data_IF_859029431034
#
_entry.id   IF_859029431034
#
_cell.length_a   1.000
_cell.length_b   1.000
_cell.length_c   1.000
_cell.angle_alpha   90.00
_cell.angle_beta   90.00
_cell.angle_gamma   90.00
#
_symmetry.space_group_name_H-M   'P 1'
#
loop_
_entity.id
_entity.type
_entity.pdbx_description
1 polymer ?
#
# COMPACT_ATOMS: atom_id res chain seq x y z
N UNK A 1 -29.23 -10.17 26.29
CA UNK A 1 -27.47 -9.64 26.07
C UNK A 1 -26.00 -10.29 25.67
N UNK A 2 -26.20 -11.27 25.72
CA UNK A 2 -24.97 -11.98 25.07
C UNK A 2 -24.22 -11.70 24.58
N UNK A 3 -24.84 -11.30 23.44
CA UNK A 3 -24.08 -11.25 21.85
C UNK A 3 -23.09 -9.97 21.93
N UNK A 4 -23.12 -9.24 22.58
CA UNK A 4 -22.01 -7.92 23.01
C UNK A 4 -20.90 -8.71 23.56
N UNK A 5 -20.71 -9.53 24.74
CA UNK A 5 -19.86 -9.95 25.61
C UNK A 5 -18.74 -10.93 24.71
N UNK A 6 -19.52 -12.12 23.88
CA UNK A 6 -19.03 -12.88 22.95
C UNK A 6 -17.97 -12.32 22.11
N UNK A 7 -18.56 -10.85 21.86
CA UNK A 7 -17.69 -10.23 20.42
C UNK A 7 -16.88 -9.34 21.33
N UNK A 8 -16.23 -9.53 22.15
CA UNK A 8 -15.34 -8.56 23.57
C UNK A 8 -14.41 -9.98 23.78
N UNK A 9 -14.89 -10.74 23.90
CA UNK A 9 -14.08 -12.38 24.24
C UNK A 9 -13.22 -12.74 22.94
N UNK A 10 -13.94 -12.70 22.26
CA UNK A 10 -13.44 -13.18 20.48
C UNK A 10 -12.38 -12.29 20.15
N UNK A 11 -12.50 -10.43 20.92
CA UNK A 11 -11.39 -9.95 20.25
C UNK A 11 -10.06 -10.12 20.87
N UNK A 12 -10.65 -10.34 22.34
CA UNK A 12 -8.96 -11.18 23.12
C UNK A 12 -8.77 -11.98 22.41
N UNK A 13 -9.30 -12.99 22.64
CA UNK A 13 -8.45 -14.05 21.99
C UNK A 13 -7.92 -13.93 20.23
N UNK A 14 -7.80 -13.02 19.67
CA UNK A 14 -7.72 -12.46 18.54
C UNK A 14 -6.80 -11.32 18.15
N UNK A 15 -5.83 -10.99 19.94
CA UNK A 15 -4.52 -10.39 20.53
C UNK A 15 -4.16 -10.96 21.23
N UNK A 16 -2.99 -11.71 20.49
CA UNK A 16 -1.99 -12.72 21.55
C UNK A 16 -1.38 -11.65 22.73
N UNK A 17 -2.03 -11.24 23.77
CA UNK A 17 -1.61 -10.89 25.13
C UNK A 17 -0.73 -12.04 25.86
N UNK A 18 -0.06 -12.29 24.88
CA UNK A 18 1.01 -13.43 25.89
C UNK A 18 2.39 -12.45 26.58
N UNK A 19 2.11 -12.24 27.50
CA UNK A 19 2.95 -11.79 28.83
C UNK A 19 3.83 -12.74 29.40
N UNK A 20 5.09 -13.11 28.09
CA UNK A 20 6.58 -13.66 28.79
C UNK A 20 7.31 -13.79 28.29
N UNK A 21 8.69 -12.87 27.49
CA UNK A 21 9.33 -13.43 26.78
C UNK A 21 10.22 -12.09 27.32
N UNK A 22 11.68 -12.12 28.05
CA UNK A 22 12.88 -11.39 28.36
C UNK A 22 13.80 -11.44 26.92
N UNK A 23 14.07 -10.23 26.79
CA UNK A 23 14.97 -9.84 25.68
C UNK A 23 16.51 -10.82 25.54
N UNK A 24 16.52 -10.77 24.67
CA UNK A 24 18.19 -11.63 24.33
C UNK A 24 19.12 -10.29 23.50
N UNK A 25 19.81 -9.63 23.58
CA UNK A 25 20.65 -8.61 22.81
C UNK A 25 21.69 -9.25 22.61
N UNK A 26 21.17 -8.10 20.84
CA UNK A 26 22.76 -8.45 19.93
C UNK A 26 24.06 -7.72 20.90
N UNK A 27 25.11 -8.45 20.60
CA UNK A 27 26.62 -7.59 20.45
C UNK A 27 27.62 -8.73 20.30
N UNK A 28 29.07 -7.90 19.45
CA UNK A 28 29.66 -8.16 18.27
C UNK A 28 30.92 -8.64 18.63
N UNK A 29 31.75 -9.02 18.11
CA UNK A 29 32.85 -8.65 17.49
C UNK A 29 33.98 -9.37 18.68
N UNK A 30 34.55 -10.35 18.56
CA UNK A 30 36.17 -10.73 18.35
C UNK A 30 37.23 -10.30 19.35
N UNK A 31 38.05 -11.30 19.31
CA UNK A 31 39.41 -11.11 19.52
C UNK A 31 40.19 -11.51 20.72
N UNK A 32 40.72 -12.81 21.11
CA UNK A 32 42.21 -13.03 21.41
C UNK A 32 42.40 -13.25 22.55
N UNK A 33 43.37 -14.35 23.06
CA UNK A 33 44.49 -14.35 24.80
C UNK A 33 43.61 -14.33 25.69
N UNK A 34 43.62 -15.16 26.77
CA UNK A 34 44.31 -16.53 26.74
C UNK A 34 45.36 -16.15 27.51
N UNK A 35 45.60 -16.65 28.95
CA UNK A 35 47.54 -16.94 29.69
C UNK A 35 46.93 -17.96 30.94
N UNK A 36 47.89 -18.82 31.09
CA UNK A 36 48.87 -19.24 32.39
C UNK A 36 47.66 -18.98 33.97
N UNK A 37 47.83 -19.70 34.78
CA UNK A 37 48.79 -21.26 34.42
C UNK A 37 48.21 -22.28 36.16
N UNK A 38 49.75 -22.77 36.73
CA UNK A 38 50.87 -22.16 37.66
C UNK A 38 50.87 -21.66 38.70
N UNK A 39 51.03 -21.93 39.89
CA UNK A 39 52.07 -22.80 40.55
C UNK A 39 52.44 -23.86 42.14
N UNK A 40 53.04 -24.34 42.55
CA UNK A 40 54.20 -25.14 42.28
C UNK A 40 54.06 -26.39 42.49
N UNK A 41 55.22 -26.98 43.11
CA UNK A 41 55.91 -26.95 44.57
C UNK A 41 56.70 -28.17 44.61
N UNK A 42 57.49 -28.28 46.40
CA UNK A 42 59.04 -29.01 45.95
C UNK A 42 59.13 -29.43 47.54
N UNK A 43 60.14 -29.85 47.11
CA UNK A 43 60.93 -31.16 48.53
C UNK A 43 62.24 -31.37 48.66
N UNK A 44 63.18 -31.37 49.57
CA UNK A 44 64.56 -31.80 49.81
C UNK A 44 65.28 -32.69 49.86
N UNK A 45 66.78 -32.35 49.93
CA UNK A 45 67.58 -33.60 49.77
C UNK A 45 67.48 -34.78 50.55
N UNK A 46 68.47 -35.66 50.78
CA UNK A 46 69.13 -36.56 51.73
C UNK A 46 70.01 -37.69 51.15
N UNK A 47 70.98 -38.23 51.65
CA UNK A 47 72.04 -39.01 51.74
C UNK A 47 72.46 -39.32 53.00
N UNK A 48 72.95 -41.08 53.67
CA UNK A 48 73.87 -41.61 52.99
C UNK A 48 73.86 -43.41 52.99
N UNK A 49 75.32 -43.68 52.68
CA UNK A 49 76.09 -45.11 52.47
C UNK A 49 75.54 -46.32 53.18
N UNK A 50 75.86 -47.32 52.72
CA UNK A 50 75.98 -48.64 53.40
C UNK A 50 76.82 -49.48 51.84
N UNK A 51 77.45 -49.99 52.63
CA UNK A 51 78.12 -51.54 51.92
C UNK A 51 78.05 -52.90 53.04
N UNK A 52 78.21 -54.26 52.69
CA UNK A 52 79.53 -54.47 51.94
C UNK A 52 78.59 -55.85 51.35
N UNK A 53 79.66 -57.02 50.73
CA UNK A 53 79.80 -58.19 50.21
C UNK A 53 78.79 -58.82 48.92
N UNK A 54 79.68 -59.99 48.45
CA UNK A 54 80.97 -60.33 47.99
C UNK A 54 80.88 -61.36 47.10
N UNK A 55 82.21 -61.75 46.74
CA UNK A 55 82.84 -63.20 45.52
C UNK A 55 82.00 -62.41 43.73
N UNK A 56 82.79 -62.94 42.69
CA UNK A 56 83.88 -63.46 42.36
C UNK A 56 83.31 -64.29 41.49
N UNK A 57 84.39 -64.76 40.51
CA UNK A 57 85.85 -64.17 40.02
C UNK A 57 84.98 -63.74 38.55
N UNK A 58 85.69 -63.02 37.41
CA UNK A 58 87.74 -63.66 37.22
C UNK A 58 88.02 -62.23 36.18
N UNK A 59 89.25 -62.58 35.62
CA UNK A 59 89.79 -61.44 34.95
C UNK A 59 90.14 -62.66 33.39
N UNK A 60 91.23 -62.51 32.67
CA UNK A 60 92.35 -61.02 32.62
C UNK A 60 92.58 -60.24 31.07
N UNK A 61 93.15 -59.56 30.91
CA UNK A 61 94.03 -58.34 31.52
C UNK A 61 94.61 -57.63 30.02
N UNK A 62 95.76 -56.54 30.78
CA UNK A 62 95.41 -55.19 31.05
C UNK A 62 96.59 -54.29 30.91
N UNK A 63 96.38 -53.24 29.88
CA UNK A 63 97.91 -52.45 30.17
C UNK A 63 97.58 -51.15 30.00
N UNK A 64 98.26 -49.75 30.83
CA UNK A 64 97.96 -48.59 30.41
C UNK A 64 99.49 -48.07 29.63
N UNK A 65 100.63 -46.83 29.50
CA UNK A 65 99.49 -45.41 29.80
C UNK A 65 100.51 -44.50 28.68
N UNK A 66 99.77 -43.37 28.94
CA UNK A 66 100.38 -42.44 28.43
C UNK A 66 99.48 -40.97 28.31
N UNK A 67 98.74 -40.03 28.99
CA UNK A 67 97.77 -39.11 29.56
C UNK A 67 97.87 -37.79 29.31
N UNK A 68 98.95 -37.38 29.58
CA UNK A 68 98.87 -35.68 29.17
C UNK A 68 98.61 -34.91 27.52
N UNK A 69 99.48 -35.51 27.06
CA UNK A 69 98.88 -34.98 25.21
C UNK A 69 98.00 -34.96 25.13
N UNK A 70 97.18 -36.31 25.37
CA UNK A 70 95.79 -36.80 25.09
C UNK A 70 94.50 -36.24 25.70
N UNK A 71 94.31 -35.57 27.09
CA UNK A 71 93.45 -34.83 27.26
C UNK A 71 93.49 -33.14 26.93
N UNK A 72 94.61 -32.91 26.23
CA UNK A 72 94.42 -31.17 25.30
C UNK A 72 93.95 -31.88 24.08
N UNK A 73 94.24 -32.61 23.44
CA UNK A 73 94.25 -33.31 21.94
C UNK A 73 92.36 -33.47 22.11
N UNK A 74 91.84 -34.62 23.32
CA UNK A 74 90.47 -34.56 23.35
C UNK A 74 89.45 -33.23 23.66
N UNK A 75 90.29 -32.03 24.54
CA UNK A 75 89.56 -31.12 25.15
C UNK A 75 89.45 -30.51 23.37
N UNK A 76 90.32 -30.30 22.16
CA UNK A 76 89.96 -29.58 21.35
C UNK A 76 89.79 -30.31 20.03
N UNK A 77 88.55 -31.67 20.47
CA UNK A 77 88.02 -32.66 19.83
C UNK A 77 86.89 -32.52 20.38
N UNK A 78 86.52 -32.07 21.36
CA UNK A 78 85.28 -31.89 22.31
C UNK A 78 84.78 -30.24 21.77
N UNK A 79 85.38 -29.75 22.12
CA UNK A 79 85.09 -28.55 21.55
C UNK A 79 84.71 -28.45 20.32
N UNK A 80 85.18 -29.04 18.84
CA UNK A 80 84.73 -28.88 17.58
C UNK A 80 83.84 -29.93 17.61
N UNK A 81 83.53 -30.80 18.00
CA UNK A 81 82.39 -31.70 18.07
C UNK A 81 81.16 -30.97 18.81
N UNK A 82 81.32 -30.06 19.74
CA UNK A 82 80.52 -29.38 20.56
C UNK A 82 80.11 -28.16 19.28
N UNK A 83 80.93 -27.33 18.43
CA UNK A 83 80.61 -26.46 17.94
C UNK A 83 80.31 -26.99 17.08
N UNK A 84 80.13 -28.18 16.33
CA UNK A 84 79.61 -29.05 14.60
C UNK A 84 78.11 -29.90 14.98
N UNK A 85 78.20 -29.61 16.62
CA UNK A 85 76.93 -30.11 16.88
C UNK A 85 75.79 -29.01 17.11
N UNK A 86 76.61 -27.81 17.69
CA UNK A 86 75.71 -26.65 17.92
C UNK A 86 75.77 -25.88 16.27
N UNK A 87 76.37 -26.11 15.39
CA UNK A 87 75.92 -25.86 13.85
C UNK A 87 75.61 -26.79 13.53
N UNK A 88 74.51 -27.84 13.34
CA UNK A 88 73.97 -29.01 13.32
C UNK A 88 72.32 -28.59 14.00
N UNK A 89 72.71 -28.22 15.17
CA UNK A 89 71.45 -28.02 15.71
C UNK A 89 70.91 -26.61 15.21
N UNK A 90 71.88 -25.68 14.80
CA UNK A 90 71.32 -24.30 14.13
C UNK A 90 70.80 -24.43 12.80
N UNK A 91 71.38 -25.50 11.71
CA UNK A 91 71.00 -26.30 10.63
C UNK A 91 69.56 -26.78 10.59
N UNK A 92 69.10 -27.76 12.13
CA UNK A 92 67.97 -28.11 12.14
C UNK A 92 66.88 -27.07 12.42
N UNK A 93 67.60 -26.22 13.05
CA UNK A 93 66.25 -25.17 13.86
C UNK A 93 66.15 -23.70 12.55
N UNK A 94 66.90 -24.04 11.60
CA UNK A 94 66.80 -23.45 10.42
C UNK A 94 65.88 -24.21 9.32
N UNK A 95 66.07 -25.22 9.21
CA UNK A 95 65.05 -26.08 8.41
C UNK A 95 63.90 -26.11 8.88
N UNK A 96 64.04 -26.08 10.38
CA UNK A 96 62.50 -26.61 10.72
C UNK A 96 61.37 -24.93 10.71
N UNK A 97 62.18 -23.94 10.85
CA UNK A 97 61.74 -22.55 10.25
C UNK A 97 61.68 -22.25 9.10
N UNK A 98 62.09 -22.76 8.14
CA UNK A 98 61.87 -22.96 6.75
C UNK A 98 60.86 -24.05 6.06
N UNK A 99 60.29 -24.93 7.26
CA UNK A 99 59.03 -25.62 6.99
C UNK A 99 57.61 -25.10 7.89
N UNK A 100 57.85 -24.44 8.98
CA UNK A 100 57.03 -23.82 9.35
C UNK A 100 56.53 -22.28 8.62
N UNK A 101 57.49 -21.59 8.13
CA UNK A 101 56.71 -20.61 6.87
C UNK A 101 56.41 -21.26 5.98
N UNK A 102 56.69 -22.34 5.20
CA UNK A 102 56.17 -22.90 3.84
C UNK A 102 55.25 -22.77 4.15
N UNK A 103 54.17 -23.70 5.26
CA UNK A 103 52.90 -24.49 5.87
C UNK A 103 52.23 -23.22 6.29
N UNK A 104 52.58 -22.06 7.29
CA UNK A 104 52.01 -20.56 7.20
C UNK A 104 51.77 -20.35 5.98
N UNK A 105 52.83 -20.04 4.56
CA UNK A 105 52.25 -19.41 3.11
C UNK A 105 51.03 -20.25 3.00
N UNK A 106 51.13 -21.93 2.23
CA UNK A 106 50.13 -22.47 2.36
C UNK A 106 48.66 -22.74 2.89
N UNK A 107 48.87 -22.36 4.31
CA UNK A 107 47.43 -22.31 5.07
C UNK A 107 47.07 -20.55 4.71
N UNK A 108 47.77 -19.69 4.63
CA UNK A 108 47.59 -18.44 3.61
C UNK A 108 46.91 -18.29 2.63
N UNK A 109 47.54 -19.51 1.50
CA UNK A 109 47.04 -19.32 0.32
C UNK A 109 45.86 -19.79 0.21
N UNK A 110 45.38 -20.76 1.00
CA UNK A 110 44.40 -21.84 1.05
C UNK A 110 42.95 -20.76 1.78
N UNK A 111 43.24 -19.62 2.78
CA UNK A 111 41.85 -19.32 3.45
C UNK A 111 41.71 -17.59 2.23
N UNK A 112 42.71 -17.49 1.84
CA UNK A 112 42.36 -16.81 0.49
C UNK A 112 41.59 -17.15 -0.64
N UNK A 113 42.09 -18.13 -0.93
CA UNK A 113 40.92 -19.20 -1.69
C UNK A 113 39.45 -19.42 -1.22
N UNK A 114 39.69 -19.59 0.05
CA UNK A 114 38.33 -20.64 0.35
C UNK A 114 37.44 -18.62 0.39
N UNK A 115 37.78 -17.56 0.84
CA UNK A 115 37.12 -16.39 1.36
C UNK A 115 37.16 -16.33 -0.16
N UNK A 116 37.93 -16.52 -1.36
CA UNK A 116 37.64 -15.44 -2.81
C UNK A 116 36.07 -16.63 -3.44
N UNK A 117 36.25 -18.04 -3.39
CA UNK A 117 35.40 -18.62 -3.09
C UNK A 117 33.60 -18.49 -2.83
N UNK A 118 34.27 -17.86 -1.38
CA UNK A 118 33.03 -17.79 -0.31
C UNK A 118 32.51 -16.26 -1.43
N UNK A 119 33.03 -15.35 -1.72
CA UNK A 119 32.43 -13.83 -2.09
C UNK A 119 31.93 -14.25 -2.88
N UNK A 120 32.59 -14.75 -4.63
CA UNK A 120 31.99 -15.45 -5.61
C UNK A 120 30.70 -16.12 -5.54
N UNK A 121 30.36 -16.78 -4.22
CA UNK A 121 29.41 -17.80 -4.02
C UNK A 121 28.21 -16.81 -3.40
N UNK A 122 28.46 -15.91 -2.91
CA UNK A 122 27.19 -14.77 -2.57
C UNK A 122 27.13 -13.49 -3.45
N UNK A 123 28.09 -13.23 -4.46
CA UNK A 123 27.78 -12.59 -5.63
C UNK A 123 27.20 -13.17 -6.47
N UNK A 124 26.81 -14.47 -6.82
CA UNK A 124 26.40 -15.50 -8.16
C UNK A 124 24.94 -15.53 -6.98
N UNK A 125 25.00 -15.86 -5.84
CA UNK A 125 23.57 -15.66 -5.14
C UNK A 125 22.44 -14.25 -5.15
N UNK A 126 23.50 -13.25 -4.96
CA UNK A 126 22.84 -11.90 -4.69
C UNK A 126 22.42 -11.50 -6.77
N UNK A 127 22.92 -11.89 -7.71
CA UNK A 127 22.03 -12.19 -8.93
C UNK A 127 21.38 -12.94 -8.94
N UNK A 128 21.63 -14.36 -8.65
CA UNK A 128 20.37 -14.59 -8.90
C UNK A 128 18.68 -14.39 -7.93
N UNK A 129 19.11 -13.50 -6.92
CA UNK A 129 18.16 -13.08 -6.13
C UNK A 129 17.43 -12.03 -6.90
N UNK A 130 18.62 -11.09 -7.40
CA UNK A 130 17.95 -9.78 -8.59
C UNK A 130 17.41 -10.12 -9.80
N UNK A 131 17.87 -11.33 -10.49
CA UNK A 131 17.05 -11.47 -11.04
C UNK A 131 15.41 -12.53 -11.37
N UNK A 132 15.22 -12.82 -10.13
CA UNK A 132 13.91 -13.09 -9.66
C UNK A 132 13.06 -12.40 -9.43
N UNK A 133 14.01 -11.43 -8.47
CA UNK A 133 12.95 -9.68 -8.12
C UNK A 133 12.45 -9.28 -9.21
N UNK A 134 13.29 -8.98 -10.75
CA UNK A 134 13.06 -8.23 -11.74
C UNK A 134 11.90 -9.22 -12.18
N UNK A 135 12.20 -10.82 -12.35
CA UNK A 135 11.16 -11.28 -12.94
C UNK A 135 9.83 -11.46 -12.34
N UNK A 136 9.51 -11.00 -10.77
CA UNK A 136 8.31 -11.15 -10.15
C UNK A 136 7.85 -9.79 -10.77
N UNK A 137 8.63 -8.67 -10.73
CA UNK A 137 7.88 -7.27 -11.19
C UNK A 137 7.40 -7.38 -12.37
N UNK A 138 8.67 -7.72 -13.35
CA UNK A 138 7.52 -8.00 -14.82
C UNK A 138 6.55 -8.63 -15.15
N UNK A 139 6.42 -9.73 -14.06
CA UNK A 139 5.54 -10.81 -14.08
C UNK A 139 4.26 -10.24 -13.58
N UNK A 140 4.32 -9.69 -12.50
CA UNK A 140 3.37 -8.09 -11.82
C UNK A 140 2.97 -7.15 -12.80
N UNK A 141 3.78 -6.21 -13.49
CA UNK A 141 3.54 -5.70 -14.34
C UNK A 141 2.93 -6.05 -15.72
N UNK A 142 3.19 -7.25 -16.35
CA UNK A 142 2.35 -8.15 -17.39
C UNK A 142 0.86 -8.66 -17.05
N UNK A 143 0.84 -8.86 -15.78
CA UNK A 143 -0.38 -9.24 -15.17
C UNK A 143 -1.20 -7.60 -15.01
N UNK A 144 -0.96 -6.91 -14.73
CA UNK A 144 -1.86 -5.19 -13.99
C UNK A 144 -2.15 -4.85 -15.52
N UNK A 145 -1.48 -4.97 -16.64
CA UNK A 145 -1.64 -4.38 -17.99
C UNK A 145 -2.64 -5.28 -18.86
N UNK A 146 -2.65 -6.93 -18.27
CA UNK A 146 -3.56 -7.38 -18.85
C UNK A 146 -4.71 -7.19 -18.01
N UNK A 147 -4.70 -7.26 -16.82
CA UNK A 147 -6.37 -6.91 -15.93
C UNK A 147 -6.64 -5.54 -16.68
N UNK A 148 -5.82 -4.56 -17.14
CA UNK A 148 -6.10 -3.12 -17.70
C UNK A 148 -6.94 -3.49 -18.99
N UNK A 149 -6.44 -4.43 -19.79
CA UNK A 149 -6.62 -5.02 -21.37
C UNK A 149 -8.10 -5.50 -21.21
N UNK A 150 -8.04 -6.54 -19.97
CA UNK A 150 -9.71 -7.13 -19.57
C UNK A 150 -10.45 -6.16 -19.31
N UNK A 151 -10.07 -4.80 -18.15
CA UNK A 151 -11.29 -4.00 -17.70
C UNK A 151 -11.87 -3.38 -18.65
N UNK A 152 -10.75 -2.78 -19.97
CA UNK A 152 -11.23 -2.23 -21.02
C UNK A 152 -12.57 -3.01 -21.81
N UNK A 153 -12.28 -4.25 -22.08
CA UNK A 153 -12.77 -5.27 -22.94
C UNK A 153 -14.52 -5.31 -22.23
N UNK A 154 -14.07 -5.09 -21.01
CA UNK A 154 -15.61 -5.51 -20.34
C UNK A 154 -16.85 -3.81 -20.51
N UNK A 155 -15.84 -3.34 -20.66
CA UNK A 155 -17.03 -1.85 -21.15
C UNK A 155 -17.90 -1.78 -22.33
N UNK A 156 -18.62 -3.20 -22.77
CA UNK A 156 -19.26 -3.08 -23.73
C UNK A 156 -20.89 -2.44 -23.27
N UNK A 157 -21.07 -1.62 -22.23
CA UNK A 157 -22.12 -1.64 -21.72
C UNK A 157 -22.65 -0.30 -22.82
N UNK A 158 -24.20 -0.18 -23.79
CA UNK A 158 -24.44 0.26 -24.16
C UNK A 158 -23.92 0.72 -25.90
N UNK A 159 -23.91 -0.47 -26.54
CA UNK A 159 -23.88 -0.21 -27.65
C UNK A 159 -22.55 0.45 -28.51
N UNK A 160 -21.66 0.51 -27.86
CA UNK A 160 -19.83 0.70 -28.61
C UNK A 160 -20.10 2.31 -28.49
N UNK A 161 -20.73 2.91 -28.64
CA UNK A 161 -20.95 4.62 -28.88
C UNK A 161 -19.52 5.26 -27.99
N UNK A 162 -18.63 6.32 -28.69
CA UNK A 162 -17.70 7.08 -27.91
C UNK A 162 -18.46 8.26 -26.96
N UNK A 163 -17.56 8.23 -26.21
CA UNK A 163 -17.98 9.03 -25.05
C UNK A 163 -18.52 10.48 -25.54
N UNK A 164 -18.28 10.54 -26.55
CA UNK A 164 -18.88 12.04 -26.92
C UNK A 164 -20.37 11.91 -27.58
N UNK A 165 -20.31 10.99 -28.63
CA UNK A 165 -21.48 10.16 -29.20
C UNK A 165 -22.78 10.53 -27.94
N UNK A 166 -22.06 9.59 -26.90
CA UNK A 166 -23.25 9.35 -25.39
C UNK A 166 -23.03 10.64 -24.75
N UNK A 167 -22.20 11.47 -24.79
CA UNK A 167 -22.80 12.92 -24.13
C UNK A 167 -23.44 13.73 -25.04
N UNK A 168 -23.45 14.01 -26.35
CA UNK A 168 -24.37 14.43 -27.68
C UNK A 168 -25.59 14.00 -27.57
N UNK A 169 -25.81 12.56 -27.52
CA UNK A 169 -27.41 11.88 -27.23
C UNK A 169 -27.74 12.09 -26.07
N UNK A 170 -26.84 12.53 -25.26
CA UNK A 170 -27.79 12.93 -23.78
C UNK A 170 -28.24 13.89 -23.91
N UNK A 171 -27.53 15.41 -24.53
CA UNK A 171 -27.92 16.60 -24.74
C UNK A 171 -28.99 16.47 -25.66
N UNK A 172 -29.42 16.03 -26.33
CA UNK A 172 -30.59 15.67 -27.65
C UNK A 172 -31.92 15.28 -26.96
N UNK A 173 -31.37 14.47 -26.21
CA UNK A 173 -32.85 13.57 -25.22
C UNK A 173 -33.21 14.74 -24.59
N UNK A 174 -32.31 15.63 -23.50
CA UNK A 174 -32.62 16.84 -22.76
C UNK A 174 -33.00 17.53 -22.97
N UNK A 175 -32.66 18.39 -24.27
CA UNK A 175 -33.41 19.30 -25.52
C UNK A 175 -34.90 18.84 -25.83
N UNK A 176 -34.74 17.70 -26.09
CA UNK A 176 -36.03 17.10 -26.47
C UNK A 176 -37.31 17.05 -25.11
N UNK A 177 -36.80 16.46 -24.21
CA UNK A 177 -37.45 16.27 -23.16
C UNK A 177 -38.08 17.80 -22.64
N UNK A 178 -37.38 18.87 -22.48
CA UNK A 178 -37.69 20.13 -22.39
C UNK A 178 -38.29 20.61 -23.44
N UNK A 179 -38.55 20.18 -24.49
CA UNK A 179 -39.30 20.99 -25.36
C UNK A 179 -40.94 19.89 -25.97
N UNK A 180 -40.94 18.83 -25.31
CA UNK A 180 -42.33 17.72 -25.39
C UNK A 180 -42.83 18.66 -23.95
N UNK A 181 -42.08 18.76 -22.20
CA UNK A 181 -42.41 19.37 -21.87
C UNK A 181 -43.43 20.95 -21.52
N UNK A 182 -42.30 21.41 -22.50
CA UNK A 182 -43.33 22.78 -23.06
C UNK A 182 -44.56 22.81 -23.68
N UNK A 183 -44.32 21.65 -24.45
CA UNK A 183 -45.78 21.34 -25.48
C UNK A 183 -46.71 20.61 -24.66
N UNK A 184 -46.36 19.78 -23.85
CA UNK A 184 -47.08 19.22 -22.77
C UNK A 184 -47.93 20.51 -22.15
N UNK A 185 -47.33 21.40 -21.25
CA UNK A 185 -47.58 22.43 -21.02
C UNK A 185 -48.68 23.54 -21.59
N UNK A 186 -48.50 23.44 -23.02
CA UNK A 186 -49.19 24.38 -24.04
C UNK A 186 -50.49 23.73 -24.15
N UNK A 187 -50.30 22.29 -24.33
CA UNK A 187 -51.60 21.54 -24.44
C UNK A 187 -52.52 21.37 -23.25
N UNK A 188 -51.88 21.30 -22.29
CA UNK A 188 -52.54 21.14 -21.02
C UNK A 188 -53.41 22.57 -20.65
N UNK A 189 -52.62 23.93 -20.71
CA UNK A 189 -53.58 24.79 -20.88
C UNK A 189 -54.54 25.07 -22.12
N UNK A 190 -54.67 24.87 -23.53
CA UNK A 190 -55.10 24.95 -24.33
C UNK A 190 -56.32 23.80 -23.73
N UNK A 191 -56.61 22.78 -23.56
CA UNK A 191 -57.24 21.66 -22.66
C UNK A 191 -57.86 22.60 -21.70
N UNK A 192 -57.57 23.34 -21.22
CA UNK A 192 -58.24 23.59 -19.46
C UNK A 192 -59.22 25.13 -20.36
N UNK A 193 -58.67 25.68 -21.12
CA UNK A 193 -59.09 27.16 -21.93
C UNK A 193 -60.49 26.43 -22.58
N UNK A 194 -60.39 25.68 -23.55
CA UNK A 194 -61.53 24.65 -23.89
C UNK A 194 -62.73 24.06 -22.98
N UNK A 195 -62.36 23.49 -21.63
CA UNK A 195 -62.80 23.15 -20.80
C UNK A 195 -63.66 24.51 -19.99
N UNK A 196 -63.19 25.18 -19.91
CA UNK A 196 -63.02 26.29 -19.13
C UNK A 196 -64.98 26.91 -20.24
N UNK A 197 -64.13 26.94 -21.47
CA UNK A 197 -65.15 27.78 -22.37
C UNK A 197 -66.45 26.92 -23.00
N UNK A 198 -66.14 25.55 -22.67
CA UNK A 198 -67.47 24.69 -22.56
C UNK A 198 -68.34 24.78 -21.49
N UNK A 199 -67.57 25.01 -20.08
CA UNK A 199 -68.38 24.77 -18.83
C UNK A 199 -68.99 26.03 -18.54
N UNK A 200 -68.11 27.15 -18.82
CA UNK A 200 -68.65 28.39 -18.83
C UNK A 200 -68.90 29.20 -20.09
N UNK A 201 -70.33 29.29 -20.17
CA UNK A 201 -71.02 29.71 -21.34
C UNK A 201 -70.97 31.21 -21.34
N UNK A 202 -70.86 32.20 -21.79
CA UNK A 202 -70.96 33.69 -22.17
C UNK A 202 -72.59 33.89 -21.58
N UNK A 203 -72.62 34.69 -20.53
CA UNK A 203 -74.22 35.01 -20.22
C UNK A 203 -74.37 36.38 -20.65
N UNK A 204 -75.26 36.18 -21.50
CA UNK A 204 -76.11 37.08 -22.78
C UNK A 204 -77.04 37.61 -21.88
N UNK A 205 -77.18 39.22 -21.59
CA UNK A 205 -78.01 39.81 -20.74
C UNK A 205 -79.17 40.52 -22.07
N UNK A 206 -78.34 40.59 -22.51
CA UNK A 206 -78.87 41.79 -23.89
C UNK A 206 -80.76 40.93 -24.36
N UNK A 207 -81.62 42.26 -23.93
CA UNK A 207 -82.77 41.51 -24.68
C UNK A 207 -83.62 41.13 -23.67
N UNK A 208 -83.17 40.19 -22.47
CA UNK A 208 -83.78 39.62 -21.33
C UNK A 208 -84.85 40.69 -20.18
N UNK A 209 -86.41 40.54 -20.56
CA UNK A 209 -87.15 41.23 -19.42
C UNK A 209 -86.58 41.14 -18.23
N UNK A 210 -87.24 41.80 -17.32
CA UNK A 210 -87.07 41.54 -15.53
C UNK A 210 -86.62 40.40 -14.92
N UNK A 211 -88.06 39.79 -14.83
CA UNK A 211 -88.23 38.76 -14.45
C UNK A 211 -87.24 37.91 -14.87
N UNK A 212 -86.84 37.31 -16.41
CA UNK A 212 -86.04 36.32 -16.62
C UNK A 212 -84.44 36.57 -16.39
N UNK A 213 -84.16 37.78 -15.64
CA UNK A 213 -82.69 38.00 -15.46
C UNK A 213 -82.72 38.00 -14.18
N UNK A 214 -84.21 37.80 -12.99
CA UNK A 214 -84.14 37.55 -11.84
C UNK A 214 -84.20 36.03 -11.69
N UNK A 215 -84.95 35.36 -12.92
CA UNK A 215 -84.58 33.95 -12.93
C UNK A 215 -83.04 32.99 -12.95
N UNK A 216 -81.86 34.13 -13.92
CA UNK A 216 -80.92 33.39 -14.34
C UNK A 216 -80.05 34.04 -13.32
N UNK A 217 -80.57 35.17 -12.29
CA UNK A 217 -79.57 35.51 -11.73
C UNK A 217 -79.95 34.11 -9.98
N UNK A 218 -80.99 33.93 -10.12
CA UNK A 218 -81.07 32.67 -9.03
C UNK A 218 -80.38 31.62 -9.60
N UNK A 219 -80.63 31.06 -11.10
CA UNK A 219 -80.17 29.74 -11.23
C UNK A 219 -78.54 29.97 -11.00
N UNK A 220 -77.98 31.09 -11.40
CA UNK A 220 -76.52 31.60 -11.54
C UNK A 220 -75.73 31.01 -10.10
N UNK A 221 -76.70 31.36 -9.20
CA UNK A 221 -76.23 31.39 -7.84
C UNK A 221 -76.58 29.88 -7.04
N UNK A 222 -77.65 29.34 -7.55
CA UNK A 222 -77.50 28.00 -7.01
C UNK A 222 -76.46 27.55 -7.83
N UNK A 223 -76.17 27.15 -9.26
CA UNK A 223 -74.91 26.88 -10.04
C UNK A 223 -73.74 26.98 -8.73
N UNK A 224 -73.71 28.47 -8.49
CA UNK A 224 -72.36 28.70 -7.74
C UNK A 224 -72.10 27.85 -6.59
N UNK A 225 -73.15 27.71 -5.57
CA UNK A 225 -73.31 27.01 -4.15
C UNK A 225 -72.92 25.45 -4.93
N UNK A 226 -73.28 25.07 -5.71
CA UNK A 226 -72.76 23.67 -6.09
C UNK A 226 -71.44 23.30 -6.56
N UNK A 227 -71.02 23.93 -7.13
CA UNK A 227 -69.23 24.27 -7.67
C UNK A 227 -68.66 24.54 -6.90
N UNK A 228 -68.65 25.12 -5.70
CA UNK A 228 -68.43 25.68 -4.09
C UNK A 228 -68.24 23.84 -3.44
N UNK A 229 -69.11 23.32 -3.08
CA UNK A 229 -69.01 22.31 -2.87
C UNK A 229 -68.17 21.40 -3.57
N UNK A 230 -68.20 21.12 -5.15
CA UNK A 230 -67.19 20.51 -5.79
C UNK A 230 -66.27 20.62 -5.85
N UNK A 231 -65.86 22.22 -5.23
CA UNK A 231 -64.35 22.47 -5.42
C UNK A 231 -63.84 22.00 -3.54
N UNK A 232 -64.71 22.31 -2.94
CA UNK A 232 -64.55 21.81 -1.38
C UNK A 232 -64.02 20.47 -1.01
N UNK A 233 -64.67 19.46 -2.13
CA UNK A 233 -64.28 18.36 -2.31
C UNK A 233 -63.15 17.43 -3.02
N UNK A 234 -62.88 18.40 -4.07
CA UNK A 234 -61.70 18.12 -4.77
C UNK A 234 -60.45 18.51 -3.92
N UNK A 235 -60.82 19.97 -3.16
CA UNK A 235 -59.36 20.25 -2.21
C UNK A 235 -59.01 19.07 -0.72
N UNK A 236 -60.09 18.49 -0.55
CA UNK A 236 -59.83 17.48 0.36
C UNK A 236 -59.10 16.19 -0.19
N UNK A 237 -59.76 15.97 -1.41
CA UNK A 237 -59.35 14.51 -2.08
C UNK A 237 -57.65 15.22 -2.17
N UNK A 238 -57.19 16.01 -3.06
CA UNK A 238 -55.71 16.52 -2.81
C UNK A 238 -55.00 16.78 -2.23
N UNK A 239 -55.50 17.30 -1.04
CA UNK A 239 -54.98 17.52 0.41
C UNK A 239 -54.45 16.09 0.77
N UNK A 240 -55.50 15.19 1.11
CA UNK A 240 -55.14 13.66 1.31
C UNK A 240 -54.11 13.16 0.53
N UNK A 241 -54.28 13.23 -1.13
CA UNK A 241 -52.97 12.84 -1.87
C UNK A 241 -51.42 13.44 -1.54
N UNK A 242 -51.73 14.93 -1.31
CA UNK A 242 -50.51 15.43 -0.71
C UNK A 242 -49.64 14.80 0.66
N UNK A 243 -50.70 14.65 1.43
CA UNK A 243 -50.26 14.23 2.70
C UNK A 243 -49.94 12.78 2.22
N UNK A 244 -49.84 11.82 1.52
CA UNK A 244 -49.40 10.47 1.18
C UNK A 244 -48.34 10.44 0.43
N UNK A 245 -48.48 11.65 -0.61
CA UNK A 245 -47.08 11.72 -1.28
C UNK A 245 -45.77 11.94 -0.42
N UNK A 246 -46.38 12.78 0.61
CA UNK A 246 -45.26 13.43 1.69
C UNK A 246 -44.87 12.39 2.51
N UNK A 247 -45.82 11.32 2.90
CA UNK A 247 -45.40 9.94 3.79
C UNK A 247 -44.46 9.13 2.76
N UNK A 248 -44.92 8.89 1.49
CA UNK A 248 -44.08 7.93 0.89
C UNK A 248 -42.84 8.67 0.51
N UNK A 249 -42.61 10.17 0.00
CA UNK A 249 -41.57 10.89 0.11
C UNK A 249 -40.51 10.57 1.46
N UNK A 250 -41.13 10.76 2.71
CA UNK A 250 -40.53 10.17 3.87
C UNK A 250 -39.67 8.93 4.23
N UNK A 251 -41.05 7.69 3.30
CA UNK A 251 -40.08 6.69 3.60
C UNK A 251 -39.66 6.13 2.87
N UNK A 252 -39.66 6.43 1.32
CA UNK A 252 -38.16 6.48 0.38
C UNK A 252 -36.94 7.36 0.67
N UNK A 253 -37.13 8.21 1.43
CA UNK A 253 -35.51 8.26 2.33
C UNK A 253 -35.08 7.95 2.76
N UNK A 254 -36.08 7.59 4.07
CA UNK A 254 -35.46 6.55 5.16
C UNK A 254 -34.85 5.31 4.71
N UNK A 255 -35.51 4.57 3.70
CA UNK A 255 -35.14 3.09 2.98
C UNK A 255 -34.03 3.60 2.04
N UNK A 256 -33.59 4.90 1.82
CA UNK A 256 -32.47 5.24 0.96
C UNK A 256 -31.24 5.34 1.99
N UNK A 257 -31.69 5.92 3.61
CA UNK A 257 -30.49 5.43 4.27
C UNK A 257 -30.87 7.59 4.68
N UNK A 258 -31.54 7.42 6.01
CA UNK A 258 -31.22 9.26 6.63
C UNK A 258 -29.59 9.42 6.72
N UNK A 259 -28.91 8.48 6.95
CA UNK A 259 -27.37 8.77 6.63
C UNK A 259 -26.01 8.37 5.60
N UNK A 260 -27.25 8.07 4.01
CA UNK A 260 -26.49 8.10 2.92
C UNK A 260 -24.71 9.48 3.12
N UNK A 261 -23.55 8.66 3.88
CA UNK A 261 -22.99 9.29 4.66
C UNK A 261 -21.89 10.38 2.72
N UNK A 262 -22.04 11.45 3.13
CA UNK A 262 -21.87 12.53 1.86
C UNK A 262 -20.42 11.95 1.57
N UNK A 263 -20.33 11.79 0.21
CA UNK A 263 -18.81 11.26 -0.14
C UNK A 263 -18.07 12.65 -0.16
N UNK A 264 -17.47 12.97 1.06
CA UNK A 264 -16.39 14.56 1.06
C UNK A 264 -15.03 14.20 0.37
N UNK A 265 -15.59 15.15 -1.08
CA UNK A 265 -14.87 15.64 -2.10
C UNK A 265 -13.92 16.55 -1.22
N UNK A 266 -12.55 16.75 -1.76
CA UNK A 266 -11.84 17.84 -1.12
C UNK A 266 -12.26 19.24 -1.79
N UNK A 267 -12.90 20.14 -1.55
CA UNK A 267 -13.94 21.04 -1.83
C UNK A 267 -12.95 22.00 -1.22
N UNK A 268 -12.27 22.99 -2.13
CA UNK A 268 -11.67 23.90 -1.93
C UNK A 268 -12.09 25.57 -1.47
N UNK A 269 -11.94 25.89 -0.52
CA UNK A 269 -13.00 26.55 -0.14
C UNK A 269 -13.17 28.20 -0.18
N UNK A 270 -12.07 28.12 -1.36
CA UNK A 270 -11.18 29.52 -1.87
C UNK A 270 -12.24 29.55 -3.41
N UNK A 271 -12.09 28.14 -3.96
CA UNK A 271 -12.95 28.07 -5.51
C UNK A 271 -13.89 28.70 -5.70
N UNK A 272 -14.88 27.88 -4.73
CA UNK A 272 -16.81 28.27 -4.82
C UNK A 272 -16.71 29.71 -4.44
N UNK A 273 -15.82 30.41 -3.79
CA UNK A 273 -16.02 31.84 -3.08
C UNK A 273 -15.49 32.41 -4.30
N UNK A 274 -14.13 32.36 -5.15
CA UNK A 274 -13.49 32.73 -6.29
C UNK A 274 -14.75 32.91 -7.56
N UNK A 275 -15.33 31.98 -7.76
CA UNK A 275 -16.63 30.87 -8.05
C UNK A 275 -17.80 32.23 -8.48
N UNK A 276 -17.76 32.56 -7.08
CA UNK A 276 -18.93 33.46 -6.68
C UNK A 276 -18.91 34.85 -7.27
N UNK A 277 -17.10 35.67 -6.89
CA UNK A 277 -17.13 36.70 -7.14
C UNK A 277 -16.18 37.31 -8.55
N UNK A 278 -16.43 35.61 -9.05
CA UNK A 278 -15.98 36.18 -10.84
C UNK A 278 -17.24 35.91 -11.32
N UNK A 279 -18.96 35.22 -10.83
CA UNK A 279 -19.75 35.03 -11.42
C UNK A 279 -20.46 36.47 -11.43
N UNK A 280 -20.35 37.57 -10.53
CA UNK A 280 -20.98 38.67 -10.24
C UNK A 280 -20.14 39.55 -10.82
N UNK A 281 -18.79 39.41 -10.95
CA UNK A 281 -18.28 39.83 -12.40
C UNK A 281 -18.70 40.07 -13.93
N UNK A 282 -19.61 38.48 -13.76
CA UNK A 282 -19.59 37.51 -14.98
C UNK A 282 -21.00 37.52 -15.35
N UNK A 283 -21.98 38.72 -15.42
CA UNK A 283 -23.32 38.68 -16.10
C UNK A 283 -22.81 38.34 -17.53
N UNK A 284 -22.06 38.36 -17.83
CA UNK A 284 -22.37 37.70 -19.54
C UNK A 284 -20.79 36.66 -19.87
N UNK A 285 -20.37 36.04 -18.67
CA UNK A 285 -19.65 34.60 -19.34
C UNK A 285 -20.39 33.07 -19.78
N UNK A 286 -20.99 33.57 -21.08
CA UNK A 286 -21.27 32.50 -22.27
C UNK A 286 -19.42 32.46 -22.11
N UNK A 287 -18.53 31.36 -22.42
CA UNK A 287 -17.31 31.18 -22.71
C UNK A 287 -16.86 31.38 -23.99
N UNK A 288 -17.84 31.79 -24.94
CA UNK A 288 -17.53 32.82 -25.95
C UNK A 288 -17.43 34.11 -26.02
N UNK A 289 -17.64 34.40 -25.02
CA UNK A 289 -17.28 36.24 -24.51
C UNK A 289 -15.99 36.60 -24.43
N UNK A 290 -15.19 35.26 -23.85
CA UNK A 290 -13.77 35.43 -23.50
C UNK A 290 -12.72 34.94 -24.68
N UNK A 291 -13.42 34.54 -25.70
CA UNK A 291 -12.64 34.56 -26.94
C UNK A 291 -12.83 35.71 -27.42
N UNK A 292 -11.36 36.15 -28.09
CA UNK A 292 -11.27 37.00 -29.54
C UNK A 292 -11.87 36.56 -30.45
N UNK A 293 -13.39 36.71 -31.13
CA UNK A 293 -14.24 36.83 -32.14
C UNK A 293 -13.39 37.73 -33.34
N UNK A 294 -13.19 36.56 -34.73
CA UNK A 294 -12.51 37.30 -35.59
C UNK A 294 -13.70 37.90 -36.65
N UNK A 295 -14.91 38.27 -35.83
CA UNK A 295 -15.84 38.61 -36.96
C UNK A 295 -16.37 38.19 -37.87
N UNK A 296 -16.12 36.67 -38.18
CA UNK A 296 -16.46 36.30 -39.84
C UNK A 296 -17.13 34.35 -38.98
N UNK A 297 -18.73 34.87 -38.82
CA UNK A 297 -18.96 33.62 -38.28
C UNK A 297 -19.44 32.53 -39.87
N UNK A 298 -18.62 32.27 -40.24
CA UNK A 298 -18.69 31.12 -41.60
C UNK A 298 -18.99 30.02 -41.41
N UNK A 299 -19.67 29.39 -40.05
CA UNK A 299 -20.58 28.51 -39.71
C UNK A 299 -21.51 28.79 -38.89
N UNK A 300 -21.88 30.30 -38.77
CA UNK A 300 -23.44 30.11 -37.99
C UNK A 300 -24.57 29.51 -39.10
N UNK A 301 -25.13 28.54 -38.55
CA UNK A 301 -26.50 28.49 -39.30
C UNK A 301 -27.37 29.40 -38.91
N UNK A 302 -27.90 30.42 -40.01
CA UNK A 302 -29.07 31.45 -39.70
C UNK A 302 -30.08 30.67 -38.97
N UNK A 303 -31.17 31.26 -38.43
CA UNK A 303 -32.25 30.87 -37.42
C UNK A 303 -33.15 31.44 -38.44
N UNK A 304 -33.48 30.44 -38.78
CA UNK A 304 -35.28 30.84 -40.02
C UNK A 304 -36.19 31.32 -38.44
N UNK A 305 -37.04 32.42 -38.63
CA UNK A 305 -37.96 32.55 -37.90
C UNK A 305 -39.45 31.70 -37.27
#
# INVERSE_FOLDING_TARGET
MSSLEERREARRRRRGDDEDAPPAEEDTSSRRRGRRGTEDESASEETPKAEPEAEAEQAPAAAEDDSSAREEEERRQREEEEAAAAEAERRRQEEDRRRKQQDEEKRQQEEKRRREEEEERKKAQERAERERMEAEEEARVQAEEEEKKKKKGKRKGLGGLSAEKKKLLKKLIMQKAAEDLRNEAKQKAAEKEKYINDRVQIIKTEGKSQAELEQLVKELHQKVCVLEEEVYDWEIKIRKQDFEINELTLKVNDTKGKFIKPVLRKVNKTESKLKKITKQIKESTDFRGNLKSTGQNKYALDEEE
#
